data_IF_118757881908
#
_entry.id   IF_118757881908
#
_cell.length_a   1.000
_cell.length_b   1.000
_cell.length_c   1.000
_cell.angle_alpha   90.00
_cell.angle_beta   90.00
_cell.angle_gamma   90.00
#
_symmetry.space_group_name_H-M   'P 1'
#
loop_
_entity.id
_entity.type
_entity.pdbx_description
1 polymer ?
#
# COMPACT_ATOMS: atom_id res chain seq x y z
N UNK A 1 38.78 -12.32 8.07
CA UNK A 1 37.87 -12.35 8.46
C UNK A 1 36.64 -13.73 7.68
N UNK A 2 36.02 -14.03 8.85
CA UNK A 2 35.60 -15.39 8.54
C UNK A 2 34.15 -15.14 7.70
N UNK A 3 34.00 -16.22 6.66
CA UNK A 3 33.08 -15.93 5.49
C UNK A 3 31.49 -16.20 6.31
N UNK A 4 31.53 -17.38 7.05
CA UNK A 4 30.19 -17.31 7.73
C UNK A 4 29.99 -16.12 8.45
N UNK A 5 30.48 -14.87 9.02
CA UNK A 5 29.83 -13.72 9.44
C UNK A 5 29.83 -13.02 7.89
N UNK A 6 29.89 -13.09 7.13
CA UNK A 6 29.41 -12.21 6.03
C UNK A 6 28.11 -12.90 5.07
N UNK A 7 27.73 -14.47 5.49
CA UNK A 7 26.49 -14.63 4.91
C UNK A 7 25.43 -14.41 6.19
N UNK A 8 25.50 -14.42 7.38
CA UNK A 8 24.59 -13.98 8.11
C UNK A 8 24.34 -12.64 8.24
N UNK A 9 25.48 -11.73 7.69
CA UNK A 9 24.91 -10.36 7.32
C UNK A 9 23.96 -9.96 6.23
N UNK A 10 24.39 -10.84 4.94
CA UNK A 10 23.32 -10.48 4.11
C UNK A 10 22.20 -11.35 3.86
N UNK A 11 21.83 -12.60 5.38
CA UNK A 11 21.07 -13.00 5.59
C UNK A 11 19.87 -12.14 6.24
N UNK A 12 20.62 -11.47 7.30
CA UNK A 12 19.82 -10.50 8.32
C UNK A 12 19.48 -9.60 7.41
N UNK A 13 20.32 -9.02 6.29
CA UNK A 13 19.54 -7.64 5.20
C UNK A 13 18.60 -7.96 4.41
N UNK A 14 18.63 -9.57 4.05
CA UNK A 14 17.21 -10.09 3.23
C UNK A 14 15.81 -10.55 3.95
N UNK A 15 16.16 -10.55 5.44
CA UNK A 15 14.92 -10.71 6.11
C UNK A 15 14.50 -9.33 6.61
N UNK A 16 14.89 -8.10 6.16
CA UNK A 16 13.77 -6.85 7.11
C UNK A 16 13.28 -5.97 5.85
N UNK A 17 13.06 -6.65 4.87
CA UNK A 17 12.79 -5.10 3.40
C UNK A 17 11.09 -6.10 3.74
N UNK A 18 9.96 -6.31 4.00
CA UNK A 18 8.61 -7.02 3.79
C UNK A 18 7.83 -6.30 5.38
N UNK A 19 8.35 -4.88 5.16
CA UNK A 19 6.68 -4.30 5.71
C UNK A 19 5.73 -4.09 4.91
N UNK A 20 4.93 -5.26 5.17
CA UNK A 20 3.59 -4.80 4.18
C UNK A 20 2.77 -4.13 5.29
N UNK A 21 2.01 -3.13 4.19
CA UNK A 21 0.95 -2.83 5.06
C UNK A 21 0.02 -3.37 5.40
N UNK A 22 0.18 -3.24 7.31
CA UNK A 22 -0.59 -4.44 8.17
C UNK A 22 -2.20 -3.58 7.75
N UNK A 23 -2.81 -4.36 7.36
CA UNK A 23 -4.46 -4.52 7.34
C UNK A 23 -4.87 -4.54 8.51
N UNK A 24 -5.69 -3.38 9.02
CA UNK A 24 -6.55 -3.42 10.36
C UNK A 24 -8.21 -3.56 10.43
N UNK A 25 -8.66 -4.05 11.48
CA UNK A 25 -9.85 -4.03 12.01
C UNK A 25 -10.75 -3.29 12.80
N UNK A 26 -11.39 -2.41 12.12
CA UNK A 26 -11.92 -1.50 13.10
C UNK A 26 -13.13 -2.21 14.03
N UNK A 27 -13.59 -1.19 15.25
CA UNK A 27 -14.79 -2.20 16.28
C UNK A 27 -15.83 -2.68 15.10
N UNK A 28 -16.16 -2.00 14.52
CA UNK A 28 -17.46 -2.67 13.37
C UNK A 28 -17.07 -3.65 12.48
N UNK A 29 -15.44 -3.97 12.83
CA UNK A 29 -15.34 -5.49 11.66
C UNK A 29 -14.99 -4.74 10.24
N UNK A 30 -14.73 -3.28 10.21
CA UNK A 30 -14.27 -3.15 8.86
C UNK A 30 -12.56 -2.95 8.97
N UNK A 31 -12.62 -3.62 7.46
CA UNK A 31 -11.21 -3.86 7.17
C UNK A 31 -10.61 -2.21 6.66
N UNK A 32 -9.08 -2.28 6.37
CA UNK A 32 -8.45 -0.93 6.04
C UNK A 32 -7.09 -1.08 6.08
N UNK A 33 -6.61 0.07 5.51
CA UNK A 33 -5.37 -0.09 5.26
C UNK A 33 -4.27 0.83 6.35
N UNK A 34 -3.34 0.43 7.06
CA UNK A 34 -3.04 1.61 8.23
C UNK A 34 -2.24 2.81 8.00
N UNK A 35 -1.93 2.93 6.35
CA UNK A 35 -1.35 3.90 5.50
C UNK A 35 -2.00 4.44 5.20
N UNK A 36 -3.51 4.60 5.42
CA UNK A 36 -4.53 5.47 4.66
C UNK A 36 -4.54 6.33 6.11
N UNK A 37 -4.18 5.87 7.19
CA UNK A 37 -4.59 7.01 8.34
C UNK A 37 -2.94 7.20 8.66
N UNK A 38 -1.54 6.90 8.40
CA UNK A 38 -0.94 7.67 8.19
C UNK A 38 -0.90 8.81 7.26
N UNK A 39 -1.11 8.91 6.19
CA UNK A 39 -1.50 9.43 4.69
C UNK A 39 -2.21 10.87 5.59
N UNK A 40 -3.14 10.82 6.58
CA UNK A 40 -3.78 12.00 6.93
C UNK A 40 -2.89 12.61 8.53
N UNK A 41 -2.21 11.97 8.98
CA UNK A 41 -1.35 12.23 10.65
C UNK A 41 0.09 13.28 9.84
N UNK A 42 0.55 13.01 8.84
CA UNK A 42 1.61 13.09 8.16
C UNK A 42 1.41 14.13 6.58
N UNK A 43 1.39 15.47 6.46
CA UNK A 43 1.74 16.06 5.14
C UNK A 43 2.75 15.66 4.58
N UNK A 44 3.72 15.91 5.19
CA UNK A 44 5.29 15.08 4.60
C UNK A 44 5.21 13.91 4.10
N UNK A 45 4.38 12.81 4.58
CA UNK A 45 3.94 11.70 3.58
C UNK A 45 3.04 12.04 2.39
N UNK A 46 2.21 12.49 2.95
CA UNK A 46 1.23 12.89 1.83
C UNK A 46 2.11 13.58 0.30
N UNK A 47 3.13 14.69 1.14
CA UNK A 47 3.76 15.09 -0.32
C UNK A 47 5.01 14.30 -1.00
N UNK A 48 5.53 13.47 0.25
CA UNK A 48 6.58 12.78 -0.86
C UNK A 48 6.21 12.11 -1.47
N UNK A 49 4.66 10.82 -1.43
CA UNK A 49 4.42 10.19 -2.13
C UNK A 49 3.59 10.81 -3.33
N UNK A 50 2.80 12.15 -3.55
CA UNK A 50 2.44 13.04 -4.07
C UNK A 50 3.70 13.02 -5.31
N UNK A 51 4.60 13.76 -5.26
CA UNK A 51 5.63 13.99 -5.99
C UNK A 51 6.49 12.93 -6.50
N UNK A 52 6.63 11.47 -5.75
CA UNK A 52 8.21 10.42 -5.78
C UNK A 52 7.45 9.41 -6.87
N UNK A 53 5.76 9.54 -7.27
CA UNK A 53 5.30 8.50 -7.54
C UNK A 53 4.08 9.01 -8.98
N UNK A 54 4.29 9.78 -9.61
CA UNK A 54 3.77 10.67 -10.71
C UNK A 54 2.84 9.54 -11.20
N UNK A 55 3.62 7.97 -11.55
CA UNK A 55 2.34 7.54 -12.33
C UNK A 55 1.46 6.53 -11.21
N UNK A 56 1.93 6.40 -10.21
CA UNK A 56 1.62 5.46 -9.45
C UNK A 56 0.55 5.72 -8.13
N UNK A 57 0.44 7.04 -7.73
CA UNK A 57 -0.37 7.66 -6.20
C UNK A 57 -1.28 8.46 -6.78
N UNK A 58 -2.32 8.25 -8.03
CA UNK A 58 -3.02 8.80 -8.46
C UNK A 58 -4.76 9.03 -6.80
N UNK A 59 -3.83 8.83 -6.10
CA UNK A 59 -4.87 8.22 -4.40
C UNK A 59 -4.58 9.56 -3.44
N UNK A 60 -3.57 10.70 -3.80
CA UNK A 60 -3.59 11.40 -2.39
C UNK A 60 -3.67 13.01 -3.05
N UNK A 61 -5.11 13.53 -2.50
CA UNK A 61 -5.04 15.39 -3.44
C UNK A 61 -5.19 15.94 -2.16
N UNK A 62 -4.84 17.32 -2.17
CA UNK A 62 -4.75 18.37 -1.35
C UNK A 62 -6.05 19.44 -2.10
N UNK A 63 -6.86 19.67 -1.45
CA UNK A 63 -7.62 20.78 -1.78
C UNK A 63 -8.22 21.12 -0.62
N UNK A 64 -7.93 22.70 -1.04
CA UNK A 64 -7.52 23.65 -0.03
C UNK A 64 -6.48 23.27 0.54
N UNK A 65 -6.48 23.09 1.67
CA UNK A 65 -5.32 22.95 3.01
C UNK A 65 -5.54 21.77 3.52
N UNK A 66 -6.44 20.58 2.84
CA UNK A 66 -7.11 19.60 3.49
C UNK A 66 -6.16 18.77 2.70
N UNK A 67 -5.75 17.13 3.13
CA UNK A 67 -6.12 16.15 2.48
C UNK A 67 -7.24 15.13 1.72
N UNK A 68 -7.00 14.78 1.03
CA UNK A 68 -7.76 14.01 0.55
C UNK A 68 -7.47 12.46 -0.31
N UNK A 69 -8.24 11.29 0.16
CA UNK A 69 -7.65 10.22 -0.11
C UNK A 69 -8.42 9.18 -0.96
N UNK A 70 -8.16 8.88 -2.26
CA UNK A 70 -8.71 8.33 -2.82
C UNK A 70 -8.74 6.61 -2.44
N UNK A 71 -9.78 6.39 -2.36
CA UNK A 71 -10.45 4.80 -1.42
C UNK A 71 -11.50 4.17 -2.69
N UNK A 72 -11.91 2.98 -2.33
CA UNK A 72 -12.95 1.75 -2.97
C UNK A 72 -12.77 1.18 -1.62
N UNK A 73 -14.36 1.34 -1.35
CA UNK A 73 -15.60 0.76 -0.70
C UNK A 73 -15.78 -0.19 -1.37
N UNK A 74 -15.80 -0.94 -0.15
CA UNK A 74 -17.41 -2.64 -0.58
C UNK A 74 -18.02 -2.97 0.69
N UNK A 75 -19.44 -2.81 0.44
CA UNK A 75 -20.29 -3.30 1.64
C UNK A 75 -19.92 -4.53 1.84
N UNK A 76 -20.82 -5.23 2.78
CA UNK A 76 -20.87 -6.53 3.62
C UNK A 76 -22.05 -7.23 2.79
N UNK A 77 -21.97 -8.06 2.55
CA UNK A 77 -23.28 -9.08 1.67
C UNK A 77 -24.05 -9.55 2.54
N UNK A 78 -25.64 -9.20 2.71
CA UNK A 78 -26.50 -9.61 3.46
C UNK A 78 -27.19 -10.17 2.41
N UNK A 79 -27.43 -10.30 1.35
CA UNK A 79 -28.29 -10.73 0.60
C UNK A 79 -28.47 -12.31 0.20
N UNK A 80 -28.08 -13.02 0.66
CA UNK A 80 -28.59 -14.62 0.93
C UNK A 80 -28.16 -14.94 -0.85
N UNK A 81 -27.57 -14.17 -1.57
CA UNK A 81 -27.80 -14.52 -2.74
C UNK A 81 -26.51 -15.18 -3.39
N UNK A 82 -26.21 -16.84 -3.63
CA UNK A 82 -25.33 -17.51 -4.03
C UNK A 82 -25.33 -17.51 -5.84
N UNK A 83 -24.11 -17.16 -6.27
CA UNK A 83 -24.33 -17.47 -7.64
C UNK A 83 -23.98 -18.81 -8.34
N UNK A 84 -24.37 -19.47 -8.29
CA UNK A 84 -24.45 -20.46 -8.43
C UNK A 84 -25.52 -21.19 -10.41
N UNK A 85 -24.81 -21.91 -10.55
CA UNK A 85 -26.03 -22.59 -11.81
C UNK A 85 -25.57 -21.94 -13.15
N UNK A 86 -25.86 -22.13 -14.43
CA UNK A 86 -25.39 -21.55 -15.56
C UNK A 86 -25.08 -19.63 -16.09
N UNK A 87 -24.11 -20.26 -17.02
CA UNK A 87 -23.92 -18.90 -17.53
C UNK A 87 -25.13 -17.78 -16.96
N UNK A 88 -26.25 -18.14 -18.00
CA UNK A 88 -27.63 -17.16 -18.19
C UNK A 88 -27.80 -17.26 -16.46
N UNK A 89 -27.98 -18.33 -15.70
CA UNK A 89 -28.91 -18.11 -14.03
C UNK A 89 -27.57 -17.36 -13.25
N UNK A 90 -26.18 -17.52 -13.65
CA UNK A 90 -25.46 -16.08 -12.78
C UNK A 90 -25.60 -15.17 -13.17
N UNK A 91 -25.83 -14.87 -14.38
CA UNK A 91 -26.13 -13.00 -15.01
C UNK A 91 -27.36 -12.69 -14.26
N UNK A 92 -28.44 -13.64 -13.89
CA UNK A 92 -29.45 -13.36 -13.61
C UNK A 92 -29.57 -12.71 -12.22
N UNK A 93 -29.11 -14.16 -11.31
CA UNK A 93 -28.31 -14.17 -10.10
C UNK A 93 -27.25 -12.65 -9.57
N UNK A 94 -26.57 -12.62 -10.45
CA UNK A 94 -25.61 -11.17 -10.43
C UNK A 94 -26.47 -9.88 -10.40
N UNK A 95 -27.45 -9.24 -11.31
CA UNK A 95 -28.30 -8.34 -11.50
C UNK A 95 -29.36 -8.40 -10.40
N UNK A 96 -29.96 -9.10 -9.78
CA UNK A 96 -30.51 -9.26 -8.40
C UNK A 96 -29.97 -8.44 -7.71
N UNK A 97 -28.34 -9.36 -7.47
CA UNK A 97 -27.45 -8.93 -6.38
C UNK A 97 -26.74 -7.35 -6.44
N UNK A 98 -26.55 -7.09 -7.99
CA UNK A 98 -26.58 -5.68 -8.07
C UNK A 98 -27.60 -4.43 -7.46
N UNK A 99 -29.14 -4.88 -8.03
CA UNK A 99 -30.34 -4.06 -7.61
C UNK A 99 -30.58 -4.51 -5.89
N UNK A 100 -30.01 -5.61 -5.26
CA UNK A 100 -30.28 -5.54 -3.71
C UNK A 100 -28.96 -4.73 -3.20
N UNK A 101 -27.72 -4.09 -3.84
CA UNK A 101 -26.50 -3.30 -3.49
C UNK A 101 -27.26 -1.93 -3.45
N UNK A 102 -27.87 -1.44 -4.65
CA UNK A 102 -28.32 -0.02 -5.15
C UNK A 102 -28.45 0.78 -3.58
N UNK A 103 -29.83 0.20 -2.79
CA UNK A 103 -30.07 0.53 -1.43
C UNK A 103 -29.31 0.72 -1.05
N UNK A 104 -28.78 -0.33 -0.57
CA UNK A 104 -27.39 -0.02 0.56
C UNK A 104 -26.27 0.93 0.52
N UNK A 105 -25.83 0.97 -0.79
CA UNK A 105 -24.91 2.09 -1.04
C UNK A 105 -25.41 3.46 -1.38
N UNK A 106 -26.95 3.75 -1.51
CA UNK A 106 -27.31 5.20 -1.35
C UNK A 106 -27.77 5.61 0.69
N UNK A 107 -28.10 4.23 1.07
CA UNK A 107 -28.16 4.51 2.77
C UNK A 107 -26.88 5.13 3.55
N UNK A 108 -25.49 4.35 2.77
CA UNK A 108 -24.07 4.45 3.27
C UNK A 108 -23.86 6.06 2.68
N UNK A 109 -24.17 6.20 1.71
CA UNK A 109 -23.61 7.38 0.96
C UNK A 109 -24.48 8.94 1.64
N UNK A 110 -25.90 8.51 1.90
CA UNK A 110 -26.39 9.41 2.55
C UNK A 110 -26.27 9.91 3.89
N UNK A 111 -25.53 9.00 4.62
CA UNK A 111 -24.75 9.34 5.92
C UNK A 111 -23.13 10.25 5.76
N UNK A 112 -22.95 10.33 4.48
CA UNK A 112 -21.69 11.49 4.17
C UNK A 112 -22.16 12.31 3.66
N UNK A 113 -21.57 13.49 4.09
CA UNK A 113 -21.79 15.09 3.59
C UNK A 113 -20.91 15.05 2.12
N UNK A 114 -21.00 16.04 1.24
CA UNK A 114 -20.11 16.29 0.07
C UNK A 114 -18.41 16.76 0.55
N UNK A 115 -18.75 17.33 2.12
CA UNK A 115 -17.43 17.64 2.92
C UNK A 115 -16.83 16.16 3.44
N UNK A 116 -17.50 15.07 3.65
CA UNK A 116 -17.00 13.96 4.24
C UNK A 116 -15.79 13.18 2.76
N UNK A 117 -16.89 12.93 1.53
CA UNK A 117 -16.78 12.26 0.34
C UNK A 117 -17.08 12.48 -0.73
N UNK A 118 -16.26 12.98 -2.07
CA UNK A 118 -16.56 13.04 -3.41
C UNK A 118 -16.49 11.76 -3.97
N UNK A 119 -17.77 11.70 -4.21
CA UNK A 119 -18.24 10.32 -5.48
C UNK A 119 -17.28 10.26 -6.66
N UNK A 120 -16.40 9.48 -6.85
CA UNK A 120 -15.87 9.26 -8.44
C UNK A 120 -16.73 8.29 -9.07
N UNK A 121 -17.16 6.99 -8.34
CA UNK A 121 -17.99 6.06 -9.35
C UNK A 121 -18.89 5.03 -8.20
N UNK A 122 -19.98 3.98 -8.18
CA UNK A 122 -20.60 2.99 -7.69
C UNK A 122 -20.21 1.70 -8.54
N UNK A 123 -19.80 0.55 -7.56
CA UNK A 123 -19.70 -0.90 -8.02
C UNK A 123 -20.75 -1.59 -7.58
N UNK A 124 -21.16 -2.89 -8.29
CA UNK A 124 -21.85 -3.35 -8.42
C UNK A 124 -22.16 -3.74 -6.34
N UNK A 125 -21.24 -3.73 -5.75
CA UNK A 125 -21.06 -3.58 -4.54
C UNK A 125 -20.43 -2.49 -3.40
N UNK A 126 -20.31 -1.45 -3.80
CA UNK A 126 -19.58 -0.61 -3.11
C UNK A 126 -19.78 0.69 -4.12
N UNK A 127 -18.67 1.75 -3.56
CA UNK A 127 -18.53 2.82 -4.70
C UNK A 127 -17.03 3.32 -4.49
N UNK A 128 -16.34 4.32 -4.89
CA UNK A 128 -15.07 4.93 -5.16
C UNK A 128 -14.96 6.28 -4.95
N UNK A 129 -14.28 7.08 -4.52
CA UNK A 129 -14.08 8.99 -4.32
C UNK A 129 -13.23 8.83 -3.66
N UNK A 130 -12.65 10.79 -3.33
CA UNK A 130 -11.97 11.10 -2.90
C UNK A 130 -12.40 11.23 -1.09
N UNK A 131 -11.58 10.54 0.03
CA UNK A 131 -12.63 10.63 1.38
C UNK A 131 -11.40 11.52 2.00
N UNK A 132 -12.24 12.67 2.92
CA UNK A 132 -11.58 13.36 4.50
C UNK A 132 -10.86 12.47 4.81
N UNK A 133 -10.33 12.61 5.92
CA UNK A 133 -10.18 12.04 7.63
C UNK A 133 -11.49 11.66 7.83
N UNK A 134 -12.92 12.68 7.84
CA UNK A 134 -13.57 12.55 8.81
C UNK A 134 -14.64 11.25 7.98
N UNK A 135 -14.80 11.84 6.82
CA UNK A 135 -15.43 10.46 6.13
C UNK A 135 -14.93 9.14 6.17
N UNK A 136 -13.33 8.90 6.38
CA UNK A 136 -13.10 7.48 6.90
C UNK A 136 -13.70 7.32 8.07
N UNK A 137 -13.22 8.35 8.96
CA UNK A 137 -13.67 7.76 10.42
C UNK A 137 -15.21 7.57 10.60
N UNK A 138 -16.35 8.07 9.83
CA UNK A 138 -17.49 7.95 9.69
C UNK A 138 -17.90 6.12 9.50
N UNK A 139 -16.84 5.91 8.03
CA UNK A 139 -16.91 4.54 6.93
C UNK A 139 -16.83 3.16 7.92
N UNK A 140 -15.10 3.58 8.82
CA UNK A 140 -14.59 2.60 9.54
C UNK A 140 -15.65 2.27 10.87
N UNK A 141 -16.49 3.11 10.85
CA UNK A 141 -17.62 2.63 12.41
C UNK A 141 -18.93 2.20 11.90
N UNK A 142 -18.93 2.48 10.44
CA UNK A 142 -20.13 1.99 9.49
C UNK A 142 -20.20 0.15 9.71
N UNK A 143 -21.22 -0.13 10.06
CA UNK A 143 -20.71 -1.43 10.35
C UNK A 143 -21.78 -2.27 9.01
N UNK A 144 -22.31 -1.54 7.87
CA UNK A 144 -22.67 -1.83 6.89
C UNK A 144 -21.21 -2.26 5.75
N UNK A 145 -20.08 -1.18 6.07
CA UNK A 145 -18.65 -1.12 5.15
C UNK A 145 -18.13 -2.64 5.75
N UNK A 146 -17.80 -3.39 4.61
CA UNK A 146 -16.81 -4.65 4.76
C UNK A 146 -15.26 -4.23 4.79
N UNK A 147 -14.95 -3.34 3.65
CA UNK A 147 -13.78 -3.14 3.29
C UNK A 147 -13.51 -1.94 2.66
N UNK A 148 -12.67 -0.85 3.28
CA UNK A 148 -12.10 0.25 2.71
C UNK A 148 -10.33 0.06 2.07
N UNK A 149 -10.45 -0.07 0.84
CA UNK A 149 -9.27 -0.29 0.21
C UNK A 149 -8.48 0.55 -0.26
N UNK A 150 -7.41 1.50 -0.15
CA UNK A 150 -6.49 2.21 -0.92
C UNK A 150 -6.53 1.71 -2.19
N UNK A 151 -6.78 1.88 -3.46
CA UNK A 151 -5.84 1.61 -4.56
C UNK A 151 -4.84 1.78 -4.87
N UNK A 152 -4.26 0.81 -4.69
CA UNK A 152 -2.40 0.63 -5.15
C UNK A 152 -1.85 0.49 -6.64
N UNK A 153 -2.69 1.11 -7.44
CA UNK A 153 -2.28 0.76 -8.48
C UNK A 153 -0.95 1.14 -8.96
N UNK A 154 -0.01 0.05 -8.92
CA UNK A 154 1.51 0.03 -9.45
C UNK A 154 2.59 0.94 -8.28
N UNK A 155 1.69 0.16 -7.12
CA UNK A 155 2.91 0.66 -5.38
C UNK A 155 3.79 -1.06 -5.60
N UNK A 156 4.26 -1.20 -6.94
CA UNK A 156 5.86 -1.72 -6.18
C UNK A 156 6.32 -0.90 -4.60
N UNK A 157 6.17 -1.93 -3.30
CA UNK A 157 6.33 -1.32 -2.08
C UNK A 157 7.55 -0.31 -2.16
N UNK A 158 7.62 1.49 -2.40
CA UNK A 158 8.47 1.74 -2.14
C UNK A 158 8.97 1.76 -0.78
N UNK A 159 10.09 0.39 -1.17
CA UNK A 159 10.87 0.08 0.04
C UNK A 159 12.08 1.06 0.15
N UNK A 160 11.55 2.33 0.91
CA UNK A 160 12.12 3.18 1.72
C UNK A 160 12.90 3.00 3.04
N UNK A 161 13.32 1.55 2.84
CA UNK A 161 14.77 1.77 3.08
C UNK A 161 15.63 2.13 3.03
N UNK A 162 16.32 3.16 4.28
CA UNK A 162 17.77 3.90 3.94
C UNK A 162 18.64 3.05 3.34
N UNK A 163 18.84 1.66 3.37
CA UNK A 163 19.41 0.65 2.97
C UNK A 163 19.51 0.40 1.43
N UNK A 164 18.47 0.99 0.95
CA UNK A 164 18.18 0.74 -0.64
C UNK A 164 18.77 2.05 -1.43
N UNK A 165 18.28 3.32 -0.11
CA UNK A 165 18.83 4.33 -0.92
C UNK A 165 20.06 4.54 -0.56
N UNK A 166 21.07 3.46 -0.06
CA UNK A 166 22.77 3.58 0.61
C UNK A 166 23.59 2.51 -0.50
N UNK A 167 22.15 1.78 -1.26
CA UNK A 167 22.81 0.37 -2.31
C UNK A 167 23.93 0.51 -3.00
N UNK A 168 23.66 2.27 -3.14
CA UNK A 168 25.54 2.39 -4.10
C UNK A 168 26.71 2.73 -3.40
N UNK A 169 26.26 3.00 -1.74
CA UNK A 169 27.58 3.21 -1.24
C UNK A 169 27.62 1.98 -1.33
N UNK A 170 27.21 0.99 -0.20
CA UNK A 170 27.23 -0.24 0.10
C UNK A 170 27.91 -0.82 -1.20
N UNK A 171 27.43 -1.40 -1.97
CA UNK A 171 28.46 -1.33 -4.01
C UNK A 171 29.89 -0.86 -3.76
N UNK A 172 29.99 0.29 -3.61
CA UNK A 172 31.39 1.27 -3.91
C UNK A 172 31.98 0.62 -2.61
N UNK A 173 31.44 1.06 -1.40
CA UNK A 173 32.63 0.26 -0.27
C UNK A 173 33.21 -1.49 -0.84
N UNK A 174 32.56 -2.20 -1.17
CA UNK A 174 32.71 -3.31 -1.73
C UNK A 174 33.86 -3.45 -2.62
N UNK A 175 33.44 -2.64 -3.48
CA UNK A 175 34.29 -2.68 -4.66
C UNK A 175 36.15 -1.99 -4.39
N UNK A 176 35.63 -0.93 -3.50
CA UNK A 176 37.05 -0.28 -2.87
C UNK A 176 37.58 -1.46 -2.01
N UNK A 177 37.02 -2.01 -1.06
CA UNK A 177 37.39 -3.68 -0.78
C UNK A 177 38.50 -4.26 -1.48
N UNK A 178 37.89 -5.10 -2.11
CA UNK A 178 38.37 -5.99 -3.30
C UNK A 178 39.51 -5.19 -3.98
N UNK A 179 39.29 -3.75 -4.24
CA UNK A 179 40.84 -3.19 -4.97
C UNK A 179 41.96 -2.75 -3.77
N UNK A 180 41.23 -2.53 -2.36
CA UNK A 180 42.16 -2.76 -1.34
C UNK A 180 43.10 -4.32 -1.49
N UNK A 181 42.23 -5.02 -0.91
CA UNK A 181 42.75 -6.04 -1.10
C UNK A 181 43.44 -6.93 -2.42
N UNK A 182 43.11 -6.75 -3.52
CA UNK A 182 44.02 -6.53 -4.70
C UNK A 182 45.66 -6.18 -5.05
N UNK A 183 45.23 -4.70 -4.45
CA UNK A 183 46.88 -4.39 -3.98
C UNK A 183 47.71 -4.90 -2.81
N UNK A 184 46.95 -5.57 -1.83
CA UNK A 184 47.62 -6.09 -0.95
C UNK A 184 48.46 -7.14 -1.22
N UNK A 185 47.34 -8.07 -2.19
CA UNK A 185 48.45 -9.21 -2.48
C UNK A 185 49.50 -8.90 -3.70
N UNK A 186 49.67 -8.39 -4.48
CA UNK A 186 50.49 -7.79 -5.24
C UNK A 186 51.76 -7.40 -4.67
N UNK A 187 51.76 -6.87 -3.23
CA UNK A 187 52.84 -6.15 -2.94
C UNK A 187 53.46 -7.73 -1.36
N UNK A 188 52.62 -7.98 -1.11
CA UNK A 188 53.27 -9.60 -1.08
C UNK A 188 53.90 -10.60 -2.30
N UNK A 189 53.59 -10.51 -3.55
CA UNK A 189 53.99 -11.07 -4.50
C UNK A 189 55.73 -10.46 -4.96
N UNK A 190 55.32 -9.37 -5.17
CA UNK A 190 56.63 -8.44 -5.04
C UNK A 190 57.88 -8.64 -4.06
N UNK A 191 57.35 -8.74 -2.97
CA UNK A 191 58.60 -9.03 -1.82
C UNK A 191 59.16 -10.63 -1.84
N UNK A 192 58.05 -11.32 -2.45
CA UNK A 192 58.65 -13.16 -2.88
C UNK A 192 59.32 -13.00 -3.40
N UNK A 193 59.71 -12.23 -4.92
CA UNK A 193 60.22 -12.12 -5.61
C UNK A 193 61.48 -11.38 -5.93
N UNK A 194 61.95 -10.88 -4.56
CA UNK A 194 63.24 -10.19 -4.22
C UNK A 194 63.98 -10.91 -2.96
N UNK A 195 63.18 -11.89 -2.32
CA UNK A 195 64.08 -12.59 -1.96
C UNK A 195 64.76 -14.15 -3.02
#
# INVERSE_FOLDING_TARGET
>A
MNQKIFIWVILGLLLFNFVGAEMLISEAGVEYDSESIDAFNNLTFAEENMWHNATNYQTLDIIGDEVWLRVMIRLKDNSGIEIVGTREERRKLINEKEEWFEPVIDDVLGTLSEEDMKIAGKSSDGFDGLISRQGLEKLIRDEKVKEINWPRRGATAVNNSPLIKNWYWIVLIIMLYFIIEKLRNNKKQTRKRKK
#
